data_IF_425850200569
#
_entry.id   IF_425850200569
#
_cell.length_a   1.000
_cell.length_b   1.000
_cell.length_c   1.000
_cell.angle_alpha   90.00
_cell.angle_beta   90.00
_cell.angle_gamma   90.00
#
_symmetry.space_group_name_H-M   'P 1'
#
loop_
_entity.id
_entity.type
_entity.pdbx_description
1 polymer ?
#
# COMPACT_ATOMS: atom_id res chain seq x y z
N UNK A 1 -18.10 -17.82 -0.22
CA UNK A 1 -18.40 -16.36 -0.08
C UNK A 1 -17.30 -15.79 0.22
N UNK A 2 -16.83 -14.49 -0.33
CA UNK A 2 -15.99 -13.62 0.01
C UNK A 2 -16.41 -13.00 1.23
N UNK A 3 -15.51 -13.15 2.22
CA UNK A 3 -15.42 -12.03 3.25
C UNK A 3 -16.29 -10.83 3.39
N UNK A 4 -17.22 -10.05 3.82
CA UNK A 4 -17.02 -8.90 3.26
C UNK A 4 -16.34 -7.83 3.43
N UNK A 5 -15.56 -7.45 3.17
CA UNK A 5 -14.59 -6.15 3.64
C UNK A 5 -14.82 -5.78 4.86
N UNK A 6 -14.39 -5.81 5.87
CA UNK A 6 -14.55 -4.99 7.21
C UNK A 6 -14.32 -3.35 6.87
N UNK A 7 -14.85 -3.14 6.01
CA UNK A 7 -14.86 -1.60 6.12
C UNK A 7 -16.27 -1.31 6.65
N UNK A 8 -16.42 -0.31 7.16
CA UNK A 8 -18.02 0.77 7.67
C UNK A 8 -18.27 1.32 6.68
N UNK A 9 -19.80 0.69 6.00
CA UNK A 9 -20.10 0.92 5.02
C UNK A 9 -20.39 2.72 5.49
N UNK A 10 -20.38 3.46 4.06
CA UNK A 10 -20.85 4.45 4.41
C UNK A 10 -22.10 4.84 5.19
N UNK A 11 -21.87 5.99 6.34
CA UNK A 11 -22.74 6.03 7.68
C UNK A 11 -24.00 6.87 6.85
N UNK A 12 -25.04 6.79 6.38
CA UNK A 12 -25.67 6.98 5.25
C UNK A 12 -26.93 7.25 6.17
N UNK A 13 -27.53 6.16 7.47
CA UNK A 13 -28.67 5.63 8.03
C UNK A 13 -29.18 5.16 7.80
N UNK A 14 -29.54 4.39 5.96
CA UNK A 14 -29.74 3.40 5.92
C UNK A 14 -29.77 1.86 6.67
N UNK A 15 -28.75 1.01 7.09
CA UNK A 15 -28.80 -0.23 7.51
C UNK A 15 -28.74 0.02 9.16
N UNK A 16 -27.74 1.13 9.20
CA UNK A 16 -26.85 1.53 10.63
C UNK A 16 -27.36 3.18 11.03
N UNK A 17 -28.29 3.44 12.35
CA UNK A 17 -28.59 4.68 12.49
C UNK A 17 -27.18 5.77 11.64
N UNK A 18 -27.61 6.88 11.71
CA UNK A 18 -26.74 8.29 10.95
C UNK A 18 -25.27 8.23 12.34
N UNK A 19 -24.08 7.94 12.15
CA UNK A 19 -23.27 8.56 12.72
C UNK A 19 -22.37 9.53 12.54
N UNK A 20 -22.36 10.86 12.98
CA UNK A 20 -21.54 12.15 12.97
C UNK A 20 -19.99 11.82 12.97
N UNK A 21 -20.14 10.74 13.65
CA UNK A 21 -18.16 10.26 13.67
C UNK A 21 -17.56 9.74 12.72
N UNK A 22 -18.95 8.78 12.14
CA UNK A 22 -18.48 7.50 11.18
C UNK A 22 -18.55 8.45 9.69
N UNK A 23 -19.22 9.53 9.63
CA UNK A 23 -19.07 10.22 8.76
C UNK A 23 -18.06 11.17 8.42
N UNK A 24 -17.38 11.46 9.46
CA UNK A 24 -16.90 12.57 9.61
C UNK A 24 -14.67 11.50 9.17
N UNK A 25 -15.11 9.97 9.70
CA UNK A 25 -14.05 9.03 9.01
C UNK A 25 -13.89 9.21 7.79
N UNK A 26 -15.34 8.69 7.30
CA UNK A 26 -15.62 8.59 5.66
C UNK A 26 -14.58 9.99 5.23
N UNK A 27 -15.52 10.87 5.74
CA UNK A 27 -14.60 12.30 4.46
C UNK A 27 -13.44 12.63 4.63
N UNK A 28 -12.67 12.35 6.29
CA UNK A 28 -11.05 12.44 6.52
C UNK A 28 -10.63 11.10 4.74
N UNK A 29 -11.10 10.10 4.99
CA UNK A 29 -10.78 9.21 3.80
C UNK A 29 -10.84 9.71 2.63
N UNK A 30 -11.78 10.97 2.45
CA UNK A 30 -12.03 11.41 0.52
C UNK A 30 -11.14 12.23 0.95
N UNK A 31 -9.74 12.50 1.96
CA UNK A 31 -9.34 13.60 2.05
C UNK A 31 -9.55 15.25 2.71
N UNK A 32 -11.01 15.07 3.25
CA UNK A 32 -10.98 16.13 4.14
C UNK A 32 -10.51 16.72 5.48
N UNK A 33 -9.73 17.71 6.25
CA UNK A 33 -9.34 17.74 7.16
C UNK A 33 -10.30 17.52 8.44
N UNK A 34 -9.60 17.02 9.18
CA UNK A 34 -10.40 16.32 10.94
C UNK A 34 -11.33 17.33 10.96
N UNK A 35 -11.55 19.05 10.80
CA UNK A 35 -12.39 20.02 11.49
C UNK A 35 -12.80 19.88 10.78
N UNK A 36 -12.85 20.06 8.76
CA UNK A 36 -13.94 20.12 8.00
C UNK A 36 -14.80 19.03 8.07
N UNK A 37 -14.12 18.03 8.33
CA UNK A 37 -15.03 16.68 7.78
C UNK A 37 -15.97 16.76 9.14
N UNK A 38 -15.91 16.83 10.58
CA UNK A 38 -16.43 16.73 11.53
C UNK A 38 -17.73 18.01 11.41
N UNK A 39 -17.36 19.44 10.68
CA UNK A 39 -18.31 20.65 9.86
C UNK A 39 -19.51 19.86 9.32
N UNK A 40 -18.94 19.23 8.51
CA UNK A 40 -19.86 18.45 7.35
C UNK A 40 -20.90 17.51 7.57
N UNK A 41 -20.10 16.47 8.80
CA UNK A 41 -20.47 15.15 9.14
C UNK A 41 -21.59 16.33 10.18
N UNK A 42 -21.68 17.18 11.12
CA UNK A 42 -22.33 17.91 12.15
C UNK A 42 -24.04 18.45 11.15
N UNK A 43 -23.37 19.02 10.05
CA UNK A 43 -24.75 19.46 8.87
C UNK A 43 -25.86 18.44 8.68
N UNK A 44 -25.21 17.49 8.07
CA UNK A 44 -25.91 16.21 7.63
C UNK A 44 -26.34 15.47 9.20
N UNK A 45 -26.32 15.37 9.95
CA UNK A 45 -26.64 15.48 11.90
C UNK A 45 -28.15 16.34 11.73
N UNK A 46 -27.95 17.69 11.26
CA UNK A 46 -28.91 18.89 11.81
C UNK A 46 -30.25 18.27 10.85
N UNK A 47 -29.49 18.44 8.99
CA UNK A 47 -30.48 18.26 8.18
C UNK A 47 -31.39 16.96 8.28
N UNK A 48 -30.71 15.49 9.08
CA UNK A 48 -31.84 14.64 9.38
C UNK A 48 -32.79 14.96 10.18
N UNK A 49 -32.24 15.62 11.80
CA UNK A 49 -32.99 15.74 12.40
C UNK A 49 -34.28 17.16 12.12
N UNK A 50 -34.29 17.89 11.30
CA UNK A 50 -34.76 19.15 10.66
C UNK A 50 -35.71 18.17 9.98
N UNK A 51 -35.21 17.29 8.96
CA UNK A 51 -36.37 16.41 8.34
C UNK A 51 -36.65 15.20 9.03
N UNK A 52 -36.62 14.98 9.98
CA UNK A 52 -37.25 13.92 10.98
C UNK A 52 -37.10 12.72 9.86
N UNK A 53 -35.96 12.80 8.94
CA UNK A 53 -35.32 11.19 8.11
C UNK A 53 -34.39 10.42 9.03
N UNK A 54 -34.35 8.97 8.84
CA UNK A 54 -33.60 8.25 9.71
C UNK A 54 -32.48 8.10 8.48
N UNK A 55 -31.92 9.25 7.40
CA UNK A 55 -31.28 8.26 6.10
C UNK A 55 -30.90 9.89 5.26
N UNK A 56 -29.95 9.97 4.98
CA UNK A 56 -29.64 10.05 3.79
C UNK A 56 -28.90 10.16 2.45
N UNK A 57 -28.95 10.80 1.28
CA UNK A 57 -27.95 10.29 0.26
C UNK A 57 -26.64 11.36 0.08
N UNK A 58 -26.59 11.01 -1.34
CA UNK A 58 -24.79 11.41 -1.36
C UNK A 58 -24.77 12.59 -1.81
N UNK A 59 -25.97 12.92 -3.27
CA UNK A 59 -26.38 14.43 -3.41
C UNK A 59 -26.72 15.23 -2.46
N UNK A 60 -27.70 14.96 -1.25
CA UNK A 60 -28.07 16.00 0.04
C UNK A 60 -26.61 16.26 0.37
N UNK A 61 -25.81 15.44 1.35
CA UNK A 61 -24.29 15.30 1.50
C UNK A 61 -23.53 16.09 0.91
N UNK A 62 -23.46 15.98 -0.72
CA UNK A 62 -22.94 17.35 -1.50
C UNK A 62 -23.48 18.21 -1.48
N UNK A 63 -24.43 19.04 -1.39
CA UNK A 63 -25.44 20.15 -1.17
C UNK A 63 -25.09 20.88 0.07
N UNK A 64 -25.05 19.79 1.65
CA UNK A 64 -25.04 20.26 2.68
C UNK A 64 -23.16 20.50 2.66
N UNK A 65 -22.43 19.94 2.29
CA UNK A 65 -20.83 20.18 2.12
C UNK A 65 -20.68 21.55 1.09
N UNK A 66 -20.83 21.41 0.42
CA UNK A 66 -20.64 22.80 -0.35
C UNK A 66 -20.48 23.92 0.76
N UNK A 67 -21.43 24.34 1.86
CA UNK A 67 -21.76 25.42 2.59
C UNK A 67 -20.43 25.34 3.10
N UNK A 68 -19.46 24.35 3.48
CA UNK A 68 -18.15 24.05 4.07
C UNK A 68 -16.97 24.02 3.33
N UNK A 69 -17.16 23.37 2.38
CA UNK A 69 -16.33 23.14 0.84
C UNK A 69 -15.94 23.73 0.34
N UNK A 70 -17.09 24.78 0.09
CA UNK A 70 -17.03 25.16 -1.37
C UNK A 70 -16.87 24.44 -2.71
N UNK A 71 -16.04 24.94 -3.89
CA UNK A 71 -16.44 24.10 -4.68
C UNK A 71 -15.10 22.61 -5.07
N UNK A 72 -14.72 22.46 -3.76
CA UNK A 72 -14.06 21.02 -3.47
C UNK A 72 -15.00 20.00 -2.48
N UNK A 73 -16.70 20.46 -2.76
CA UNK A 73 -17.39 19.18 -2.08
C UNK A 73 -17.66 18.62 -3.04
N UNK A 74 -17.94 18.90 -4.47
CA UNK A 74 -18.28 17.77 -5.31
C UNK A 74 -17.58 16.81 -5.33
N UNK A 75 -15.99 16.64 -5.68
CA UNK A 75 -14.91 15.95 -5.59
C UNK A 75 -14.73 15.39 -4.51
N UNK A 76 -14.87 15.84 -3.34
CA UNK A 76 -15.37 14.80 -1.92
C UNK A 76 -16.01 14.00 -2.13
N UNK A 77 -17.77 14.44 -2.33
CA UNK A 77 -18.52 13.09 -2.68
C UNK A 77 -18.09 12.44 -3.92
N UNK A 78 -17.34 12.66 -5.49
CA UNK A 78 -17.64 12.19 -6.04
C UNK A 78 -16.15 11.07 -5.48
N UNK A 79 -15.64 11.17 -4.57
CA UNK A 79 -14.68 10.07 -4.10
C UNK A 79 -14.98 8.99 -2.98
N UNK A 80 -16.23 9.58 -2.34
CA UNK A 80 -16.98 9.04 -1.68
C UNK A 80 -18.43 7.70 -2.20
N UNK A 81 -18.46 8.38 -3.52
CA UNK A 81 -18.50 7.17 -4.38
C UNK A 81 -17.58 6.55 -4.99
N UNK A 82 -16.71 6.54 -5.31
CA UNK A 82 -16.32 5.70 -5.44
C UNK A 82 -15.27 4.82 -4.29
N UNK A 83 -15.17 5.31 -3.26
CA UNK A 83 -15.28 4.88 -2.09
C UNK A 83 -16.13 3.39 -1.73
N UNK A 84 -17.23 3.85 -1.70
CA UNK A 84 -18.73 2.83 -1.69
C UNK A 84 -18.42 1.85 -3.08
N UNK A 85 -18.52 2.19 -4.37
CA UNK A 85 -18.23 1.53 -5.28
C UNK A 85 -17.07 0.54 -5.07
N UNK A 86 -15.98 0.73 -4.92
CA UNK A 86 -14.76 0.16 -4.18
C UNK A 86 -15.46 -1.44 -3.36
N UNK A 87 -15.88 -0.79 -2.06
CA UNK A 87 -16.46 -1.68 -0.70
C UNK A 87 -17.51 -2.65 -1.93
N UNK A 88 -18.44 -2.58 -2.27
CA UNK A 88 -19.35 -3.28 -3.39
C UNK A 88 -19.41 -4.13 -4.45
N UNK A 89 -17.58 -4.25 -4.48
CA UNK A 89 -16.86 -5.05 -5.43
C UNK A 89 -16.69 -6.13 -4.89
N UNK A 90 -17.53 -7.22 -5.44
CA UNK A 90 -17.09 -8.99 -5.47
C UNK A 90 -15.97 -9.53 -5.22
N UNK A 91 -15.24 -8.54 -5.87
CA UNK A 91 -13.36 -9.22 -5.89
C UNK A 91 -12.64 -8.94 -4.35
N UNK A 92 -11.66 -9.66 -4.06
CA UNK A 92 -11.12 -9.16 -3.41
C UNK A 92 -10.06 -8.10 -3.81
N UNK A 93 -9.06 -7.11 -2.77
CA UNK A 93 -8.48 -6.31 -3.25
C UNK A 93 -6.83 -6.54 -2.98
N UNK A 94 -5.67 -6.56 -4.03
CA UNK A 94 -4.36 -6.99 -3.63
C UNK A 94 -3.93 -6.14 -4.06
N UNK A 95 -3.28 -5.25 -3.04
CA UNK A 95 -1.96 -3.62 -2.95
C UNK A 95 -0.86 -4.20 -2.90
N UNK A 96 -0.07 -4.22 -4.36
CA UNK A 96 1.20 -4.58 -3.64
C UNK A 96 2.50 -3.50 -3.65
N UNK A 97 2.82 -3.21 -2.88
CA UNK A 97 3.90 -1.73 -2.23
C UNK A 97 5.34 -2.26 -2.43
N UNK A 98 6.25 -2.54 -3.49
CA UNK A 98 7.11 -2.25 -3.82
C UNK A 98 8.19 -1.41 -3.72
N UNK A 99 9.47 -1.44 -3.28
CA UNK A 99 10.55 -0.56 -3.36
C UNK A 99 11.71 -0.78 -2.60
N UNK A 100 12.61 0.01 -2.96
CA UNK A 100 14.20 -0.23 -1.88
C UNK A 100 13.92 -0.14 -0.04
N UNK A 101 15.29 -0.44 0.28
CA UNK A 101 14.99 -0.67 1.89
C UNK A 101 15.25 1.23 2.37
N UNK A 102 14.54 1.34 3.10
CA UNK A 102 14.20 3.07 3.17
C UNK A 102 13.64 3.98 2.94
N UNK A 103 12.85 3.96 1.79
CA UNK A 103 11.71 4.10 0.57
C UNK A 103 10.52 4.52 1.43
N UNK A 104 9.92 4.29 2.82
CA UNK A 104 9.23 4.18 3.51
C UNK A 104 7.71 3.76 3.23
N UNK A 105 7.96 2.58 2.41
CA UNK A 105 7.09 1.44 2.02
C UNK A 105 6.40 1.08 2.67
N UNK A 106 6.85 0.69 3.84
CA UNK A 106 6.14 0.31 5.48
C UNK A 106 4.90 0.70 5.63
N UNK A 107 5.45 1.69 5.98
CA UNK A 107 4.53 3.51 6.72
C UNK A 107 3.22 3.71 5.63
N UNK A 108 3.56 3.96 4.45
CA UNK A 108 2.57 3.72 3.18
C UNK A 108 1.55 2.79 3.20
N UNK A 109 2.12 1.56 3.19
CA UNK A 109 1.57 0.40 3.11
C UNK A 109 0.23 0.29 3.92
N UNK A 110 0.80 0.62 5.74
CA UNK A 110 0.20 0.28 6.50
C UNK A 110 -1.01 1.28 6.49
N UNK A 111 -0.79 2.58 6.10
CA UNK A 111 -1.89 4.08 6.03
C UNK A 111 -3.08 3.92 4.81
N UNK A 112 -2.41 3.04 3.92
CA UNK A 112 -3.10 2.53 2.62
C UNK A 112 -4.22 1.27 3.25
N UNK A 113 -3.50 0.69 3.78
CA UNK A 113 -4.68 -1.04 4.20
C UNK A 113 -5.35 -0.32 5.11
N UNK A 114 -4.62 0.95 6.07
CA UNK A 114 -5.86 1.32 7.41
C UNK A 114 -7.09 2.18 6.60
N UNK A 115 -6.92 2.90 5.56
CA UNK A 115 -8.02 3.79 4.64
C UNK A 115 -8.86 2.95 3.99
N UNK A 116 -8.11 1.27 3.50
CA UNK A 116 -9.14 0.56 3.00
C UNK A 116 -9.63 -0.33 3.70
N UNK A 117 -9.56 -0.53 5.42
CA UNK A 117 -10.18 -1.47 5.89
C UNK A 117 -9.39 -2.77 5.88
N UNK A 118 -8.61 -2.94 5.25
CA UNK A 118 -7.87 -4.14 5.25
C UNK A 118 -6.88 -4.48 6.26
N UNK A 119 -7.24 -5.29 6.82
CA UNK A 119 -6.08 -6.32 8.25
C UNK A 119 -5.28 -6.84 7.54
N UNK A 120 -5.14 -7.41 6.55
CA UNK A 120 -4.26 -8.32 6.06
C UNK A 120 -3.04 -7.83 5.76
N UNK A 121 -2.41 -7.27 6.21
CA UNK A 121 -1.10 -6.36 5.79
C UNK A 121 0.55 -7.35 6.59
N UNK A 122 1.02 -8.13 5.37
CA UNK A 122 2.26 -8.62 5.47
C UNK A 122 3.53 -7.75 4.47
N UNK A 123 4.47 -8.46 5.03
CA UNK A 123 5.57 -8.43 4.08
C UNK A 123 6.96 -8.92 3.46
N UNK A 124 6.91 -8.71 2.73
CA UNK A 124 8.01 -9.87 2.12
C UNK A 124 9.51 -10.11 2.85
N UNK A 125 10.05 -9.10 3.62
CA UNK A 125 10.81 -9.23 4.51
C UNK A 125 10.37 -10.73 5.69
N UNK A 126 9.44 -10.58 6.29
CA UNK A 126 8.70 -11.80 7.04
C UNK A 126 8.46 -12.56 6.13
N UNK A 127 8.09 -12.71 5.36
CA UNK A 127 8.44 -14.19 4.53
C UNK A 127 9.84 -14.55 4.26
N UNK A 128 10.81 -13.51 3.62
CA UNK A 128 12.04 -14.08 4.09
C UNK A 128 12.33 -14.55 5.33
N UNK A 129 12.38 -14.00 6.50
CA UNK A 129 12.27 -14.72 7.80
C UNK A 129 11.82 -15.57 8.10
N UNK A 130 10.93 -16.28 7.77
CA UNK A 130 10.23 -17.58 8.04
C UNK A 130 11.27 -18.48 7.25
N UNK A 131 11.40 -18.19 5.72
CA UNK A 131 12.58 -19.12 5.47
C UNK A 131 13.70 -19.53 5.43
N UNK A 132 14.57 -18.25 6.23
CA UNK A 132 15.44 -18.32 7.09
C UNK A 132 15.28 -19.22 8.02
N UNK A 133 14.61 -19.50 8.62
CA UNK A 133 14.59 -20.29 10.17
C UNK A 133 14.25 -21.78 9.69
N UNK A 134 13.92 -21.55 8.62
CA UNK A 134 13.35 -23.00 7.74
C UNK A 134 14.86 -23.91 7.03
N UNK A 135 15.44 -22.78 6.53
CA UNK A 135 16.83 -23.67 5.47
C UNK A 135 18.05 -22.92 5.84
N UNK A 136 19.19 -24.09 5.88
CA UNK A 136 20.74 -23.83 6.39
C UNK A 136 20.99 -22.42 5.39
N UNK A 137 22.23 -21.88 6.09
CA UNK A 137 23.24 -21.06 4.84
C UNK A 137 23.21 -22.15 3.83
N UNK A 138 23.90 -22.89 3.91
CA UNK A 138 24.61 -23.71 2.41
C UNK A 138 23.51 -23.96 1.69
N UNK A 139 21.96 -24.41 2.30
CA UNK A 139 20.95 -24.70 0.71
C UNK A 139 20.11 -23.35 0.67
N UNK A 140 20.48 -22.54 1.06
CA UNK A 140 19.78 -21.19 0.62
C UNK A 140 20.49 -19.81 1.23
N UNK A 141 21.58 -19.78 0.36
CA UNK A 141 22.90 -18.39 1.04
C UNK A 141 21.98 -16.71 1.13
N UNK A 142 21.50 -16.71 0.34
CA UNK A 142 20.92 -15.13 -0.57
C UNK A 142 19.42 -14.95 0.61
N UNK A 143 18.61 -16.04 0.84
CA UNK A 143 18.01 -15.66 1.93
C UNK A 143 18.56 -15.05 3.29
N UNK A 144 19.72 -15.39 3.85
CA UNK A 144 20.52 -14.78 4.93
C UNK A 144 21.06 -13.69 4.87
N UNK A 145 21.28 -13.24 3.87
CA UNK A 145 21.73 -11.59 3.82
C UNK A 145 20.42 -10.58 3.52
N UNK A 146 21.02 -9.64 3.85
CA UNK A 146 20.13 -8.37 3.22
C UNK A 146 20.00 -8.22 1.57
N UNK A 147 18.77 -7.48 1.28
CA UNK A 147 18.84 -7.10 0.01
C UNK A 147 20.05 -6.54 -0.93
N UNK A 148 20.26 -5.71 -0.42
CA UNK A 148 21.30 -5.14 -0.74
C UNK A 148 22.75 -5.79 -0.47
N UNK A 149 23.16 -6.75 0.31
CA UNK A 149 24.29 -7.78 0.58
C UNK A 149 24.14 -9.08 -0.08
N UNK A 150 22.74 -9.37 -0.92
CA UNK A 150 22.46 -10.74 -1.34
C UNK A 150 23.36 -11.10 -2.57
N UNK A 151 24.20 -10.35 -3.09
CA UNK A 151 24.97 -10.59 -3.53
C UNK A 151 26.97 -11.48 -3.08
N UNK A 152 26.71 -11.06 -1.75
CA UNK A 152 27.75 -11.67 -1.17
C UNK A 152 28.30 -13.54 -1.49
N UNK A 153 26.94 -13.87 -1.21
CA UNK A 153 27.15 -15.48 -1.26
C UNK A 153 27.64 -16.04 -2.43
N UNK A 154 27.78 -14.93 -3.76
CA UNK A 154 27.62 -15.65 -4.96
C UNK A 154 29.38 -15.41 -5.09
N UNK A 155 30.02 -14.48 -5.03
CA UNK A 155 31.42 -14.41 -5.47
C UNK A 155 32.22 -15.75 -5.38
N UNK A 156 31.94 -16.76 -5.06
CA UNK A 156 33.16 -17.45 -5.19
C UNK A 156 32.79 -18.52 -6.72
N UNK A 157 31.25 -18.24 -7.28
CA UNK A 157 30.62 -18.99 -8.33
C UNK A 157 31.16 -17.98 -9.38
N UNK A 158 32.25 -19.01 -10.45
CA UNK A 158 32.55 -18.21 -11.87
C UNK A 158 31.48 -17.38 -12.75
N UNK A 159 31.74 -16.59 -12.88
CA UNK A 159 32.09 -15.83 -14.35
C UNK A 159 32.01 -14.37 -14.43
N UNK A 160 32.72 -13.59 -14.78
CA UNK A 160 33.13 -11.97 -14.78
C UNK A 160 31.45 -11.27 -15.68
N UNK A 161 30.60 -11.43 -15.98
CA UNK A 161 30.00 -11.02 -16.94
C UNK A 161 28.97 -10.59 -15.82
N UNK A 162 28.20 -11.09 -14.58
CA UNK A 162 27.34 -10.94 -14.45
C UNK A 162 27.01 -10.03 -12.77
N UNK A 163 26.19 -8.74 -12.96
CA UNK A 163 26.52 -7.92 -11.61
C UNK A 163 25.90 -8.53 -10.48
N UNK A 164 27.05 -9.18 -9.25
CA UNK A 164 26.95 -9.99 -8.17
C UNK A 164 25.36 -9.74 -7.20
N UNK A 165 25.45 -8.59 -7.18
CA UNK A 165 24.51 -8.11 -6.16
C UNK A 165 23.12 -7.81 -7.01
N UNK A 166 23.12 -7.35 -7.93
CA UNK A 166 21.80 -8.03 -9.05
C UNK A 166 21.37 -9.15 -8.93
N UNK A 167 22.31 -10.39 -9.40
CA UNK A 167 21.79 -11.70 -9.21
C UNK A 167 21.28 -12.20 -8.11
N UNK A 168 22.29 -11.83 -6.91
CA UNK A 168 22.09 -12.44 -6.06
C UNK A 168 20.89 -11.92 -5.58
N UNK A 169 20.10 -10.50 -5.44
CA UNK A 169 19.25 -10.24 -4.84
C UNK A 169 17.95 -10.75 -6.16
N UNK A 170 17.83 -10.74 -7.57
CA UNK A 170 17.21 -11.58 -8.09
C UNK A 170 17.27 -13.58 -7.65
N UNK A 171 18.19 -13.59 -7.54
CA UNK A 171 17.88 -15.23 -6.69
C UNK A 171 16.97 -15.18 -5.44
N UNK A 172 17.32 -14.22 -4.68
CA UNK A 172 16.88 -13.82 -3.46
C UNK A 172 15.46 -13.61 -3.69
N UNK A 173 15.11 -13.03 -4.50
CA UNK A 173 13.74 -12.32 -4.79
C UNK A 173 12.60 -13.29 -5.61
N UNK A 174 13.24 -14.54 -6.24
CA UNK A 174 12.58 -15.76 -6.69
C UNK A 174 12.13 -16.88 -5.34
N UNK A 175 12.77 -16.73 -4.65
CA UNK A 175 12.72 -17.56 -3.24
C UNK A 175 11.87 -16.49 -2.68
N UNK A 176 11.90 -15.60 -2.25
CA UNK A 176 10.64 -15.32 -1.08
C UNK A 176 9.10 -14.89 -2.20
N UNK A 177 9.52 -14.91 -3.46
CA UNK A 177 8.08 -14.91 -4.08
C UNK A 177 7.08 -16.26 -4.64
N UNK A 178 7.97 -16.94 -3.96
CA UNK A 178 7.22 -18.71 -3.77
C UNK A 178 6.18 -18.49 -2.41
N UNK A 179 7.06 -17.74 -0.98
CA UNK A 179 5.68 -17.80 -0.22
C UNK A 179 5.20 -16.68 0.05
N UNK A 180 5.61 -15.50 -0.94
CA UNK A 180 4.34 -14.38 -1.19
C UNK A 180 3.60 -14.81 -1.99
N UNK A 181 3.34 -15.83 -3.38
CA UNK A 181 2.44 -16.33 -4.23
C UNK A 181 1.50 -17.04 -3.29
N UNK A 182 2.47 -17.96 -2.43
CA UNK A 182 1.17 -18.92 -1.24
C UNK A 182 0.42 -17.77 -0.29
N UNK A 183 0.84 -16.94 -0.11
CA UNK A 183 0.36 -15.49 1.31
C UNK A 183 -0.67 -15.18 0.11
N UNK A 184 -0.79 -15.02 -0.90
CA UNK A 184 -1.92 -14.91 -1.99
C UNK A 184 -2.83 -15.00 -2.12
N UNK A 185 -2.46 -16.13 -2.73
CA UNK A 185 -3.57 -17.26 -3.02
C UNK A 185 -4.31 -17.36 -2.09
N UNK A 186 -3.53 -18.01 -0.84
CA UNK A 186 -4.59 -17.93 0.48
C UNK A 186 -5.16 -16.47 0.85
N UNK A 187 -5.18 -15.77 0.79
CA UNK A 187 -5.96 -15.07 0.92
C UNK A 187 -6.84 -14.71 -0.14
N UNK A 188 -6.97 -15.02 -1.50
CA UNK A 188 -7.76 -15.16 -2.10
C UNK A 188 -8.62 -16.69 -2.17
N UNK A 189 -8.34 -17.53 -1.67
CA UNK A 189 -9.12 -18.70 -1.73
C UNK A 189 -9.83 -18.59 0.10
N UNK A 190 -9.62 -17.66 0.58
CA UNK A 190 -10.39 -17.06 1.82
C UNK A 190 -11.23 -15.77 1.05
N UNK A 191 -11.36 -15.35 0.10
CA UNK A 191 -11.99 -14.22 -0.40
C UNK A 191 -11.72 -12.68 0.38
N UNK A 192 -10.19 -12.37 0.34
CA UNK A 192 -9.55 -11.34 1.72
C UNK A 192 -9.24 -10.66 0.80
N UNK A 193 -9.38 -9.38 1.17
CA UNK A 193 -8.28 -8.20 0.87
C UNK A 193 -7.07 -8.03 1.49
N UNK A 194 -5.61 -8.21 0.77
CA UNK A 194 -4.33 -8.55 1.32
C UNK A 194 -3.65 -7.00 0.63
N UNK A 195 -2.64 -6.41 1.72
CA UNK A 195 -1.83 -5.00 1.07
C UNK A 195 -0.42 -6.48 1.72
N UNK A 196 0.36 -6.32 0.82
CA UNK A 196 2.03 -6.43 0.91
C UNK A 196 2.66 -6.06 0.41
N UNK A 197 3.78 -5.75 1.56
CA UNK A 197 4.79 -4.64 1.16
C UNK A 197 6.33 -5.07 0.87
N UNK A 198 7.37 -4.49 -0.01
CA UNK A 198 8.72 -5.39 -0.06
C UNK A 198 9.53 -4.83 -1.02
N UNK A 199 10.72 -5.06 -1.06
CA UNK A 199 11.94 -5.22 -1.93
C UNK A 199 11.88 -5.65 -3.24
N UNK A 200 10.78 -7.19 -2.44
CA UNK A 200 11.46 -8.15 -3.64
C UNK A 200 10.14 -8.23 -4.26
N UNK A 201 9.04 -7.23 -3.99
CA UNK A 201 7.91 -7.16 -4.92
C UNK A 201 8.32 -6.43 -6.41
N UNK A 202 9.19 -6.56 -7.36
CA UNK A 202 10.07 -6.23 -8.63
C UNK A 202 9.17 -6.64 -9.32
N UNK A 203 8.70 -5.06 -10.17
CA UNK A 203 7.42 -5.65 -11.09
C UNK A 203 7.49 -6.33 -12.00
N UNK A 204 7.09 -7.43 -12.06
CA UNK A 204 7.82 -8.37 -13.77
C UNK A 204 7.54 -10.10 -13.18
N UNK A 205 7.82 -9.89 -11.76
CA UNK A 205 8.94 -10.95 -11.53
C UNK A 205 7.42 -11.86 -10.76
N UNK A 206 6.02 -11.59 -9.82
CA UNK A 206 5.30 -12.07 -9.79
C UNK A 206 3.91 -12.79 -10.78
N UNK A 207 3.73 -13.66 -10.87
CA UNK A 207 2.83 -14.08 -12.66
C UNK A 207 1.55 -13.28 -12.01
N UNK A 208 0.41 -13.32 -12.96
CA UNK A 208 -0.48 -12.49 -12.62
C UNK A 208 -1.67 -12.87 -11.93
N UNK A 209 -2.52 -12.18 -11.07
CA UNK A 209 -2.80 -12.26 -9.79
C UNK A 209 -4.54 -12.45 -10.47
N UNK A 210 -5.08 -13.89 -10.40
CA UNK A 210 -6.61 -13.61 -11.46
C UNK A 210 -7.68 -13.75 -10.19
N UNK A 211 -8.92 -13.14 -10.31
CA UNK A 211 -9.92 -13.51 -9.38
C UNK A 211 -10.04 -11.87 -8.34
N UNK A 212 -9.24 -10.97 -8.72
CA UNK A 212 -9.02 -10.11 -7.34
C UNK A 212 -8.84 -8.61 -8.01
N UNK A 213 -8.69 -7.08 -7.87
CA UNK A 213 -8.75 -5.87 -7.86
C UNK A 213 -6.97 -6.25 -7.86
N UNK A 214 -6.25 -5.95 -8.37
CA UNK A 214 -4.89 -6.05 -8.14
C UNK A 214 -4.55 -4.45 -8.60
N UNK A 215 -3.62 -3.90 -7.48
CA UNK A 215 -2.79 -2.68 -8.22
C UNK A 215 -1.18 -2.72 -7.86
N UNK A 216 -0.27 -2.79 -8.45
CA UNK A 216 0.74 -2.58 -8.44
C UNK A 216 1.72 -1.01 -8.14
N UNK A 217 2.62 -0.91 -7.16
CA UNK A 217 3.31 0.20 -7.01
C UNK A 217 4.70 0.40 -6.29
N UNK A 218 5.63 0.85 -7.06
CA UNK A 218 6.84 1.05 -6.49
C UNK A 218 6.78 2.51 -5.66
N UNK A 219 7.54 2.50 -4.43
CA UNK A 219 8.06 3.98 -4.12
C UNK A 219 9.61 4.24 -3.76
N UNK A 220 9.19 4.58 -4.31
CA UNK A 220 11.22 5.30 -4.51
C UNK A 220 11.37 6.77 -3.92
N UNK A 221 12.57 7.09 -3.73
CA UNK A 221 13.25 8.37 -3.16
C UNK A 221 14.29 8.97 -4.43
N UNK A 222 13.82 9.57 -4.70
CA UNK A 222 15.03 10.50 -5.89
C UNK A 222 16.26 11.18 -5.14
N UNK A 223 15.76 11.89 -4.15
CA UNK A 223 17.00 12.60 -3.06
C UNK A 223 18.13 11.63 -2.00
N UNK A 224 19.09 11.26 -2.60
CA UNK A 224 19.82 10.53 -1.95
C UNK A 224 19.89 11.18 0.13
N UNK A 225 19.98 12.56 -0.17
CA UNK A 225 20.01 13.26 0.92
C UNK A 225 18.73 12.83 1.99
N UNK A 226 17.27 12.99 1.03
CA UNK A 226 15.90 12.67 1.59
C UNK A 226 16.40 10.91 2.36
N UNK A 227 16.93 9.60 1.26
CA UNK A 227 16.64 8.56 1.71
C UNK A 227 17.46 8.17 2.56
N UNK A 228 19.37 8.88 3.11
CA UNK A 228 19.75 8.57 3.96
C UNK A 228 19.01 9.42 5.79
N UNK A 229 18.78 10.52 5.22
CA UNK A 229 17.82 10.78 6.40
C UNK A 229 16.40 10.40 7.03
N UNK A 230 15.97 9.12 6.14
CA UNK A 230 14.69 8.04 7.24
C UNK A 230 15.81 7.40 7.87
N UNK A 231 16.71 7.04 7.34
CA UNK A 231 17.60 5.82 8.32
C UNK A 231 17.93 6.20 9.46
N UNK A 232 18.24 7.72 9.77
CA UNK A 232 18.49 8.56 11.09
C UNK A 232 16.88 8.52 11.50
N UNK A 233 15.41 8.71 11.47
CA UNK A 233 14.65 8.51 11.71
C UNK A 233 13.67 7.24 11.94
N UNK A 234 14.47 6.49 11.34
CA UNK A 234 13.90 4.98 11.35
C UNK A 234 14.41 4.32 12.54
N UNK A 235 16.04 4.97 13.22
CA UNK A 235 16.58 4.43 14.14
C UNK A 235 16.30 4.64 15.58
N UNK A 236 15.83 6.26 15.30
CA UNK A 236 15.14 6.87 16.67
C UNK A 236 13.51 6.37 16.92
N UNK A 237 12.77 5.61 16.03
CA UNK A 237 11.99 4.60 16.04
C UNK A 237 11.83 3.08 16.47
N UNK A 238 13.61 2.78 16.04
CA UNK A 238 13.33 1.32 16.65
C UNK A 238 14.56 1.05 17.37
N UNK A 239 14.43 2.14 18.73
CA UNK A 239 14.81 1.72 19.58
C UNK A 239 16.14 1.38 19.70
N UNK A 240 17.07 1.70 18.80
CA UNK A 240 18.30 1.76 18.27
C UNK A 240 18.78 -0.48 18.17
N UNK A 241 17.68 -0.81 17.73
CA UNK A 241 17.57 -2.03 17.57
C UNK A 241 17.64 -2.38 16.07
N UNK A 242 18.36 -1.64 15.29
CA UNK A 242 19.15 -1.77 13.87
C UNK A 242 20.21 -0.98 13.70
N UNK A 243 21.33 -1.08 13.49
CA UNK A 243 22.55 -0.30 13.34
C UNK A 243 22.31 0.70 11.82
N UNK A 244 22.35 2.08 11.90
CA UNK A 244 22.22 2.77 11.56
C UNK A 244 23.25 3.36 10.72
N UNK A 245 24.41 2.86 11.10
CA UNK A 245 25.72 2.99 10.15
C UNK A 245 25.93 1.76 9.20
N UNK A 246 25.40 0.82 9.58
CA UNK A 246 24.92 -0.55 8.54
C UNK A 246 24.60 0.16 7.18
N UNK A 247 23.43 0.78 7.22
CA UNK A 247 22.55 1.05 6.07
C UNK A 247 23.31 2.56 5.27
N UNK A 248 24.28 3.41 6.10
CA UNK A 248 24.44 4.60 5.64
C UNK A 248 25.72 3.81 4.58
N UNK A 249 26.44 2.89 5.25
CA UNK A 249 28.02 2.19 4.76
C UNK A 249 26.82 1.85 2.73
N UNK A 250 26.22 1.26 3.48
CA UNK A 250 24.95 0.82 1.83
C UNK A 250 24.31 1.22 1.41
N UNK A 251 24.17 2.61 1.58
CA UNK A 251 23.54 3.57 0.91
C UNK A 251 23.34 3.02 -0.66
N UNK A 252 24.53 3.53 -1.31
CA UNK A 252 24.84 3.03 -2.68
C UNK A 252 24.33 1.40 -3.36
N UNK A 253 24.29 0.73 -2.52
CA UNK A 253 24.06 -0.53 -3.16
C UNK A 253 22.23 -0.49 -2.46
N UNK A 254 22.32 0.09 -1.63
CA UNK A 254 20.71 0.27 -1.61
C UNK A 254 19.41 1.05 -2.73
N UNK A 255 20.40 2.39 -3.62
CA UNK A 255 19.92 3.19 -4.22
C UNK A 255 20.14 2.52 -5.52
N UNK A 256 21.03 1.81 -5.81
CA UNK A 256 21.23 0.65 -6.84
C UNK A 256 20.26 -0.28 -7.30
N UNK A 257 20.02 -0.98 -6.07
CA UNK A 257 18.82 -1.91 -5.96
C UNK A 257 17.39 -0.66 -6.55
N UNK A 258 17.53 -0.11 -5.67
CA UNK A 258 16.38 1.25 -6.07
C UNK A 258 16.00 1.39 -7.46
N UNK A 259 16.95 1.57 -8.03
CA UNK A 259 17.38 2.15 -9.73
C UNK A 259 16.57 1.04 -10.63
N UNK A 260 17.13 -0.34 -10.21
CA UNK A 260 17.29 -1.54 -10.47
C UNK A 260 15.26 -1.81 -11.01
N UNK A 261 15.04 -1.39 -10.01
CA UNK A 261 13.36 -2.28 -9.42
C UNK A 261 12.17 -0.51 -9.75
N UNK A 262 13.03 0.57 -9.94
CA UNK A 262 12.31 1.95 -11.10
C UNK A 262 12.25 1.58 -12.57
N UNK A 263 13.50 0.81 -12.95
CA UNK A 263 13.65 0.92 -14.23
C UNK A 263 12.55 -0.70 -14.33
N UNK A 264 12.34 -1.50 -14.11
CA UNK A 264 11.57 -2.47 -13.38
C UNK A 264 10.69 -2.40 -13.85
N UNK A 265 9.87 -0.94 -13.00
CA UNK A 265 8.31 -0.84 -13.18
C UNK A 265 8.27 0.12 -13.97
N UNK A 266 9.37 0.85 -14.76
CA UNK A 266 9.25 1.31 -16.32
C UNK A 266 8.49 0.35 -16.95
N UNK A 267 9.47 -0.49 -17.35
CA UNK A 267 9.35 -1.49 -17.98
C UNK A 267 8.01 -2.20 -18.60
N UNK A 268 7.76 -2.40 -17.10
CA UNK A 268 6.63 -3.21 -16.91
C UNK A 268 4.84 -2.24 -16.60
N UNK A 269 4.94 -0.65 -16.95
CA UNK A 269 4.24 0.44 -17.04
C UNK A 269 3.49 0.59 -15.44
N UNK A 270 4.37 -0.07 -14.25
CA UNK A 270 3.93 -0.22 -13.37
C UNK A 270 4.26 1.75 -12.51
N UNK A 271 3.63 2.10 -11.39
CA UNK A 271 3.93 3.05 -11.38
C UNK A 271 4.67 3.34 -9.99
N UNK A 272 5.86 4.25 -10.07
CA UNK A 272 7.10 4.65 -9.56
C UNK A 272 5.74 5.90 -8.53
N UNK A 273 5.85 5.97 -7.44
CA UNK A 273 5.63 7.12 -6.55
C UNK A 273 6.87 7.53 -5.90
N UNK A 274 6.80 9.16 -6.32
CA UNK A 274 8.51 9.71 -5.33
C UNK A 274 8.04 10.17 -4.15
N UNK A 275 8.51 9.22 -2.83
CA UNK A 275 7.96 9.52 -1.45
C UNK A 275 8.60 10.91 -0.63
N UNK A 276 8.65 12.04 -1.20
CA UNK A 276 8.64 13.21 -0.67
C UNK A 276 7.76 13.32 0.46
N UNK A 277 6.29 13.27 0.14
CA UNK A 277 5.64 14.01 1.19
C UNK A 277 4.78 12.72 1.58
N UNK A 278 4.80 12.11 2.37
CA UNK A 278 3.73 10.82 2.68
C UNK A 278 2.64 11.03 2.61
N UNK A 279 1.77 11.82 2.79
CA UNK A 279 -0.14 11.96 2.51
C UNK A 279 0.23 12.09 1.50
N UNK A 280 0.83 12.96 0.44
CA UNK A 280 0.63 12.86 -1.54
C UNK A 280 0.73 11.31 -1.37
N UNK A 281 1.54 10.83 -1.22
CA UNK A 281 2.54 9.13 -1.77
C UNK A 281 1.02 8.44 -1.40
N UNK A 282 0.53 8.47 -0.08
CA UNK A 282 -0.50 7.88 0.26
C UNK A 282 -1.76 8.13 -0.45
N UNK A 283 -2.32 9.33 -0.93
CA UNK A 283 -3.18 9.58 -1.67
C UNK A 283 -2.98 9.19 -3.38
N UNK A 284 -1.61 9.45 -3.93
CA UNK A 284 -1.60 8.40 -4.71
C UNK A 284 -1.46 6.81 -5.50
N UNK A 285 -1.34 6.35 -4.43
CA UNK A 285 -1.27 4.61 -4.02
C UNK A 285 -3.08 4.79 -4.11
N UNK A 286 -3.87 5.77 -3.31
CA UNK A 286 -5.32 5.43 -3.23
C UNK A 286 -6.09 5.67 -4.68
N UNK A 287 -5.28 6.32 -4.77
CA UNK A 287 -5.87 6.80 -6.50
C UNK A 287 -5.83 6.09 -7.72
N UNK A 288 -4.75 5.37 -7.42
CA UNK A 288 -4.14 3.61 -8.51
C UNK A 288 -5.22 2.85 -7.77
N UNK A 289 -5.49 2.61 -6.31
CA UNK A 289 -6.73 1.90 -6.34
C UNK A 289 -8.47 1.62 -6.68
N UNK A 290 -8.48 3.32 -6.61
CA UNK A 290 -9.89 3.61 -6.93
C UNK A 290 -10.18 4.22 -8.53
N UNK A 291 -9.17 4.07 -9.41
CA UNK A 291 -8.81 4.09 -10.80
C UNK A 291 -8.77 2.92 -11.27
N UNK A 292 -8.40 1.82 -10.77
CA UNK A 292 -7.80 0.42 -10.84
C UNK A 292 -9.96 0.06 -11.00
N UNK A 293 -10.26 0.42 -9.86
CA UNK A 293 -11.87 0.04 -9.68
C UNK A 293 -13.06 0.32 -10.70
N UNK A 294 -12.55 1.59 -10.94
CA UNK A 294 -13.36 1.99 -11.87
C UNK A 294 -13.00 1.43 -13.27
N UNK A 295 -12.22 1.22 -13.27
CA UNK A 295 -11.78 0.09 -14.80
C UNK A 295 -12.54 -1.02 -15.28
N UNK A 296 -12.33 -2.09 -14.06
CA UNK A 296 -13.46 -3.41 -13.75
C UNK A 296 -14.97 -2.96 -14.17
N UNK A 297 -15.53 -2.03 -13.51
CA UNK A 297 -16.70 -1.67 -13.60
C UNK A 297 -17.22 -1.45 -14.91
N UNK A 298 -16.13 -0.70 -15.35
CA UNK A 298 -16.55 -0.12 -17.10
C UNK A 298 -16.63 -1.18 -17.98
N UNK A 299 -16.00 -2.26 -17.89
CA UNK A 299 -15.76 -3.23 -18.34
C UNK A 299 -16.98 -4.75 -18.37
N UNK A 300 -17.12 -4.49 -17.12
CA UNK A 300 -18.48 -4.98 -16.94
C UNK A 300 -19.84 -5.14 -16.90
#
# INVERSE_FOLDING_TARGET
>A
MTERRRTDPLPLGDDEPYSKGLMARALIRAGVSPSLAYDVARLVEQDLSERKSGSTDLDRVEELAVSVLGDEAGKVVGRLRRYQELQELDLPIIVLVGGATGTGKSTIATEVAYRLGITRVTSTDFVRQTMRALFSPELMPTIHHSSFEAGTPLHSAEEEEVDPLIHGFLDQTRHVLVGVKAAIDRALEEGWSMVLEGVHLVPGMLPPIENALVVQCVIAIESEETHAGHFWIRDLTSDGMRPLDKYLEKLSDIRYLQDYVVERARVNGVRVIDNRERERSIAEVMELVLTAADRLQKVS
#
